data_IF_048688166319
#
_entry.id   IF_048688166319
#
_cell.length_a   1.000
_cell.length_b   1.000
_cell.length_c   1.000
_cell.angle_alpha   90.00
_cell.angle_beta   90.00
_cell.angle_gamma   90.00
#
_symmetry.space_group_name_H-M   'P 1'
#
loop_
_entity.id
_entity.type
_entity.pdbx_description
1 polymer ?
#
# COMPACT_ATOMS: atom_id res chain seq x y z
N UNK A 1 -5.46 13.57 3.46
CA UNK A 1 -6.95 14.50 2.82
C UNK A 1 -6.30 14.57 1.52
N UNK A 2 -7.61 14.52 0.42
CA UNK A 2 -6.94 14.41 -1.39
C UNK A 2 -8.19 15.80 -1.67
N UNK A 3 -8.02 16.11 -3.02
CA UNK A 3 -8.74 17.29 -3.32
C UNK A 3 -10.21 16.10 -4.03
N UNK A 4 -11.06 16.56 -4.41
CA UNK A 4 -12.06 15.70 -5.12
C UNK A 4 -11.82 15.19 -6.84
N UNK A 5 -11.48 16.38 -7.08
CA UNK A 5 -10.88 16.62 -8.18
C UNK A 5 -9.79 15.55 -8.79
N UNK A 6 -8.95 15.77 -7.50
CA UNK A 6 -7.71 14.04 -7.80
C UNK A 6 -8.47 12.99 -7.92
N UNK A 7 -9.11 12.45 -6.72
CA UNK A 7 -9.69 11.92 -6.48
C UNK A 7 -11.03 10.85 -7.32
N UNK A 8 -11.31 11.83 -7.85
CA UNK A 8 -12.04 11.97 -9.06
C UNK A 8 -11.49 11.67 -10.79
N UNK A 9 -10.31 12.33 -10.81
CA UNK A 9 -9.72 12.10 -11.77
C UNK A 9 -8.61 11.20 -12.14
N UNK A 10 -9.13 9.94 -10.33
CA UNK A 10 -7.83 8.78 -10.55
C UNK A 10 -9.07 7.71 -10.68
N UNK A 11 -10.40 7.96 -10.45
CA UNK A 11 -11.74 6.95 -10.43
C UNK A 11 -11.85 6.76 -9.08
N UNK A 12 -11.86 6.80 -8.18
CA UNK A 12 -11.82 6.68 -6.81
C UNK A 12 -11.08 5.77 -6.36
N UNK A 13 -12.01 4.71 -5.28
CA UNK A 13 -11.38 3.56 -4.64
C UNK A 13 -11.55 2.66 -6.07
N UNK A 14 -10.69 1.36 -6.07
CA UNK A 14 -10.90 0.24 -6.32
C UNK A 14 -11.74 -0.46 -5.80
N UNK A 15 -13.26 -0.34 -5.98
CA UNK A 15 -13.82 -1.03 -5.12
C UNK A 15 -14.59 -2.77 -5.23
N UNK A 16 -13.85 -2.69 -6.55
CA UNK A 16 -14.16 -4.11 -7.47
C UNK A 16 -12.79 -4.91 -6.47
N UNK A 17 -12.01 -4.74 -6.66
CA UNK A 17 -11.10 -5.17 -6.40
C UNK A 17 -10.64 -5.39 -4.82
N UNK A 18 -10.26 -4.18 -4.11
CA UNK A 18 -9.68 -4.08 -3.36
C UNK A 18 -11.09 -3.60 -2.43
N UNK A 19 -11.70 -4.44 -1.90
CA UNK A 19 -13.15 -3.91 -0.88
C UNK A 19 -12.75 -3.48 0.70
N UNK A 20 -11.52 -4.20 1.09
CA UNK A 20 -11.51 -3.86 1.87
C UNK A 20 -10.00 -3.77 2.93
N UNK A 21 -9.24 -4.13 2.32
CA UNK A 21 -7.63 -4.20 2.34
C UNK A 21 -7.38 -3.32 1.12
N UNK A 22 -5.78 -2.69 1.02
CA UNK A 22 -5.09 -2.26 0.47
C UNK A 22 -5.56 -0.94 -0.54
N UNK A 23 -6.75 -0.45 -0.76
CA UNK A 23 -7.99 0.47 -1.43
C UNK A 23 -6.77 1.67 -0.76
N UNK A 24 -6.31 1.92 0.18
CA UNK A 24 -5.83 3.10 0.86
C UNK A 24 -3.82 3.34 -0.50
N UNK A 25 -3.14 2.10 0.11
CA UNK A 25 -2.01 1.85 -0.94
C UNK A 25 -2.60 2.16 -2.60
N UNK A 26 -3.45 1.26 -3.37
CA UNK A 26 -3.55 1.71 -4.77
C UNK A 26 -3.94 2.69 -5.03
N UNK A 27 -5.02 3.28 -4.03
CA UNK A 27 -5.43 4.88 -4.50
C UNK A 27 -3.96 5.87 -4.27
N UNK A 28 -3.11 5.55 -3.45
CA UNK A 28 -2.08 6.57 -3.26
C UNK A 28 -1.31 6.18 -4.31
N UNK A 29 -0.88 4.96 -4.79
CA UNK A 29 -0.12 5.07 -6.30
C UNK A 29 -0.93 5.33 -7.24
N UNK A 30 -1.96 5.27 -7.59
CA UNK A 30 -2.76 5.69 -8.66
C UNK A 30 -2.43 7.45 -8.70
N UNK A 31 -2.65 7.87 -7.34
CA UNK A 31 -2.42 9.58 -7.25
C UNK A 31 -0.82 10.00 -7.75
N UNK A 32 -0.29 8.91 -7.44
CA UNK A 32 1.55 9.24 -7.81
C UNK A 32 1.79 8.88 -9.08
N UNK A 33 0.74 8.15 -10.10
CA UNK A 33 1.48 7.73 -11.40
C UNK A 33 0.72 8.60 -12.36
N UNK A 34 -0.44 9.22 -11.38
CA UNK A 34 -1.46 10.83 -12.09
C UNK A 34 -0.51 12.06 -11.98
N UNK A 35 1.23 11.89 -11.53
CA UNK A 35 2.13 13.15 -11.25
C UNK A 35 1.82 14.06 -9.88
N UNK A 36 1.02 13.35 -8.73
CA UNK A 36 1.04 14.08 -7.82
C UNK A 36 1.71 13.27 -6.88
N UNK A 37 1.84 13.76 -5.62
CA UNK A 37 2.94 13.34 -4.19
C UNK A 37 1.91 12.73 -3.07
N UNK A 38 2.44 11.89 -2.08
CA UNK A 38 1.91 11.44 -1.10
C UNK A 38 2.89 12.35 -0.35
N UNK A 39 2.10 12.53 0.57
CA UNK A 39 2.90 13.94 1.60
C UNK A 39 2.23 13.90 3.27
N UNK A 40 3.11 12.82 3.82
CA UNK A 40 2.95 12.90 5.04
C UNK A 40 3.31 14.03 6.22
N UNK A 41 2.12 14.56 7.00
CA UNK A 41 2.93 16.19 8.55
C UNK A 41 2.80 15.78 9.30
N UNK A 42 3.83 16.02 10.61
CA UNK A 42 3.36 16.02 12.06
C UNK A 42 2.31 16.45 12.15
N UNK A 43 1.96 17.52 11.33
CA UNK A 43 0.88 18.55 12.12
C UNK A 43 -0.31 18.11 12.12
N UNK A 44 -0.88 17.31 11.56
CA UNK A 44 -2.32 16.69 11.37
C UNK A 44 -2.15 14.79 12.35
N UNK A 45 -2.77 15.55 13.44
CA UNK A 45 -3.11 14.07 14.45
C UNK A 45 -4.51 13.56 14.27
N UNK A 46 -4.31 12.08 14.19
CA UNK A 46 -5.61 11.29 14.08
C UNK A 46 -5.40 10.28 14.93
N UNK A 47 -6.26 9.84 15.60
CA UNK A 47 -6.30 8.50 16.56
C UNK A 47 -7.33 7.58 15.16
N UNK A 48 -6.72 6.43 15.43
CA UNK A 48 -6.72 5.32 14.18
C UNK A 48 -7.03 4.29 15.45
N UNK A 49 -8.11 3.77 15.87
CA UNK A 49 -8.77 2.17 16.37
C UNK A 49 -8.43 1.06 15.59
N UNK A 50 -7.15 0.59 15.55
CA UNK A 50 -6.80 -0.45 14.30
C UNK A 50 -7.81 -1.72 14.06
N UNK A 51 -8.11 -1.96 12.85
CA UNK A 51 -9.22 -3.19 12.93
C UNK A 51 -10.20 -3.24 13.51
N UNK A 52 -10.64 -2.32 14.74
CA UNK A 52 -11.79 -2.69 15.54
C UNK A 52 -13.28 -3.01 15.04
N UNK A 53 -13.48 -2.07 14.29
CA UNK A 53 -14.63 -2.84 13.39
C UNK A 53 -14.26 -4.00 12.29
N UNK A 54 -13.20 -3.95 11.94
CA UNK A 54 -13.21 -5.11 11.03
C UNK A 54 -13.13 -6.32 11.40
N UNK A 55 -12.79 -6.73 12.44
CA UNK A 55 -12.13 -7.64 13.25
C UNK A 55 -10.96 -8.51 12.64
N UNK A 56 -10.62 -9.68 13.12
CA UNK A 56 -9.39 -10.50 12.61
C UNK A 56 -9.70 -11.00 11.26
N UNK A 57 -8.60 -11.48 10.22
CA UNK A 57 -9.21 -12.00 9.11
C UNK A 57 -8.96 -13.69 9.37
N UNK A 58 -9.33 -14.19 10.75
CA UNK A 58 -9.28 -15.63 10.79
C UNK A 58 -10.36 -16.69 10.71
N UNK A 59 -11.25 -16.23 9.57
CA UNK A 59 -12.25 -16.87 9.29
C UNK A 59 -11.97 -17.14 7.56
N UNK A 60 -11.87 -18.40 7.35
CA UNK A 60 -12.06 -19.01 5.86
C UNK A 60 -12.50 -17.79 5.06
N UNK A 61 -14.05 -17.25 4.86
CA UNK A 61 -13.85 -16.43 4.06
C UNK A 61 -12.95 -14.67 4.02
N UNK A 62 -13.03 -14.83 5.11
CA UNK A 62 -11.98 -13.09 5.01
C UNK A 62 -10.60 -13.66 4.54
N UNK A 63 -9.83 -15.30 5.09
CA UNK A 63 -9.07 -15.24 4.43
C UNK A 63 -8.98 -15.15 3.52
N UNK A 64 -9.53 -15.71 2.37
CA UNK A 64 -10.18 -15.95 0.66
C UNK A 64 -10.44 -14.36 0.09
N UNK A 65 -10.75 -13.21 1.17
CA UNK A 65 -10.58 -12.34 0.42
C UNK A 65 -9.47 -11.69 0.64
N UNK A 66 -8.96 -11.77 1.61
CA UNK A 66 -7.42 -11.28 1.70
C UNK A 66 -6.27 -11.44 1.00
N UNK A 67 -6.29 -12.62 0.42
CA UNK A 67 -5.46 -13.34 -0.69
C UNK A 67 -5.89 -13.09 -1.86
N UNK A 68 -7.27 -12.66 -2.67
CA UNK A 68 -7.62 -11.98 -3.73
C UNK A 68 -7.21 -10.90 -3.85
N UNK A 69 -7.07 -10.23 -2.69
CA UNK A 69 -6.77 -8.77 -2.44
C UNK A 69 -5.39 -8.44 -2.90
N UNK A 70 -4.34 -9.48 -1.97
CA UNK A 70 -3.38 -9.45 -2.21
C UNK A 70 -2.98 -9.81 -3.70
N UNK A 71 -3.09 -10.63 -4.26
CA UNK A 71 -3.13 -11.12 -6.07
C UNK A 71 -3.19 -9.92 -6.79
N UNK A 72 -4.48 -9.27 -6.36
CA UNK A 72 -4.53 -7.83 -7.33
C UNK A 72 -3.64 -6.84 -6.81
N UNK A 73 -2.87 -6.77 -5.81
CA UNK A 73 -1.66 -5.90 -5.69
C UNK A 73 -0.54 -6.38 -6.03
N UNK A 74 -0.17 -7.36 -6.21
CA UNK A 74 1.32 -8.02 -6.33
C UNK A 74 0.90 -7.89 -8.20
N UNK A 75 -0.18 -8.64 -8.80
CA UNK A 75 -0.47 -8.25 -10.23
C UNK A 75 -0.15 -6.82 -10.71
N UNK A 76 -1.04 -5.84 -10.23
CA UNK A 76 -1.34 -4.34 -10.44
C UNK A 76 0.61 -3.89 -9.90
N UNK A 77 0.97 -4.05 -8.58
CA UNK A 77 1.93 -2.91 -8.44
C UNK A 77 3.41 -3.71 -8.07
N UNK A 78 3.22 -4.66 -8.35
CA UNK A 78 4.49 -5.54 -8.29
C UNK A 78 5.66 -5.04 -8.13
N UNK A 79 5.87 -4.66 -9.23
CA UNK A 79 7.23 -4.19 -9.73
C UNK A 79 7.74 -2.83 -8.98
N UNK A 80 6.42 -1.74 -8.80
CA UNK A 80 6.61 -1.00 -7.85
C UNK A 80 6.82 -0.94 -5.91
N UNK A 81 6.29 -1.87 -5.83
CA UNK A 81 6.23 -2.49 -4.44
C UNK A 81 7.53 -2.85 -4.45
N UNK A 82 7.91 -3.62 -5.26
CA UNK A 82 9.81 -4.20 -5.06
C UNK A 82 10.69 -3.05 -4.97
N UNK A 83 10.54 -1.60 -5.34
CA UNK A 83 11.05 -0.83 -5.98
C UNK A 83 10.71 0.03 -5.75
N UNK A 84 9.83 0.26 -4.42
CA UNK A 84 9.66 1.98 -4.11
C UNK A 84 10.73 3.09 -3.93
N UNK A 85 10.79 4.02 -4.47
CA UNK A 85 11.35 5.21 -5.11
C UNK A 85 11.64 5.70 -3.10
N UNK A 86 11.04 5.65 -2.56
CA UNK A 86 11.27 5.93 -1.17
C UNK A 86 11.60 5.65 -0.06
N UNK A 87 11.66 3.62 -0.82
CA UNK A 87 12.10 2.69 0.95
C UNK A 87 13.18 2.98 0.34
N UNK A 88 14.55 2.72 1.38
CA UNK A 88 16.41 2.09 1.00
C UNK A 88 16.36 0.83 0.50
N UNK A 89 16.73 1.30 -1.13
CA UNK A 89 17.05 -0.52 -1.22
C UNK A 89 17.81 -1.52 -0.63
N UNK A 90 18.57 -1.13 0.46
CA UNK A 90 19.50 -1.76 1.08
C UNK A 90 18.91 -2.52 2.28
N UNK A 91 17.40 -1.84 2.63
CA UNK A 91 16.73 -2.38 3.67
C UNK A 91 15.69 -3.47 3.20
N UNK A 92 15.45 -4.65 4.15
CA UNK A 92 14.94 -5.52 4.11
C UNK A 92 13.15 -5.16 3.62
N UNK A 93 12.65 -6.01 2.89
CA UNK A 93 10.77 -6.23 2.43
C UNK A 93 10.87 -7.00 3.19
N UNK A 94 11.28 -8.36 4.25
CA UNK A 94 10.50 -9.01 4.43
C UNK A 94 10.68 -8.32 6.16
N UNK A 95 11.42 -7.51 6.76
CA UNK A 95 11.31 -7.16 8.79
C UNK A 95 11.24 -5.73 8.34
N UNK A 96 10.22 -5.38 9.29
CA UNK A 96 10.02 -4.16 10.00
C UNK A 96 10.70 -3.25 10.72
N UNK A 97 12.34 -3.91 10.84
CA UNK A 97 12.97 -3.63 11.93
C UNK A 97 14.54 -3.17 11.63
N UNK A 98 14.35 -2.27 10.17
CA UNK A 98 15.51 -1.94 9.51
C UNK A 98 16.69 -2.50 9.45
N UNK A 99 16.31 -3.77 9.40
CA UNK A 99 17.29 -5.17 8.76
C UNK A 99 17.78 -4.65 7.75
N UNK A 100 19.23 -5.45 6.96
CA UNK A 100 20.12 -5.40 5.81
C UNK A 100 19.12 -6.40 4.88
N UNK A 101 18.47 -5.94 3.65
CA UNK A 101 18.27 -6.69 2.79
C UNK A 101 19.39 -8.03 2.43
N UNK A 102 18.46 -9.09 2.41
CA UNK A 102 19.57 -10.18 2.31
C UNK A 102 19.06 -11.18 1.29
N UNK A 103 19.29 -11.68 0.30
CA UNK A 103 20.22 -10.91 -0.14
C UNK A 103 20.48 -9.49 -1.27
N UNK A 104 21.22 -9.10 -1.50
CA UNK A 104 20.93 -7.39 -1.29
C UNK A 104 20.28 -7.09 -2.96
N UNK A 105 18.90 -6.57 -2.68
CA UNK A 105 18.09 -6.06 -3.57
C UNK A 105 18.55 -5.02 -4.72
N UNK A 106 19.56 -4.61 -4.82
CA UNK A 106 20.31 -3.66 -5.87
C UNK A 106 21.86 -4.59 -5.98
N UNK A 107 22.20 -4.69 -7.79
CA UNK A 107 23.36 -5.21 -7.96
C UNK A 107 24.35 -4.04 -7.29
N UNK A 108 25.63 -5.18 -7.23
CA UNK A 108 27.25 -4.49 -6.16
C UNK A 108 27.47 -3.72 -7.69
N UNK A 109 27.90 -2.14 -7.04
CA UNK A 109 28.45 -1.21 -8.10
C UNK A 109 29.90 -1.49 -8.70
#
# INVERSE_FOLDING_TARGET
VVKKSIFEKVGGFEEKHLGVAFNDIDLCLRIREAGYKNIWTPYAQLYHHESLSRGDDNNQDRKQRVDSEIEYMLNRWGDQLKFDPTYNPNLSLEYEDFSLAWPPRLPSL
#
